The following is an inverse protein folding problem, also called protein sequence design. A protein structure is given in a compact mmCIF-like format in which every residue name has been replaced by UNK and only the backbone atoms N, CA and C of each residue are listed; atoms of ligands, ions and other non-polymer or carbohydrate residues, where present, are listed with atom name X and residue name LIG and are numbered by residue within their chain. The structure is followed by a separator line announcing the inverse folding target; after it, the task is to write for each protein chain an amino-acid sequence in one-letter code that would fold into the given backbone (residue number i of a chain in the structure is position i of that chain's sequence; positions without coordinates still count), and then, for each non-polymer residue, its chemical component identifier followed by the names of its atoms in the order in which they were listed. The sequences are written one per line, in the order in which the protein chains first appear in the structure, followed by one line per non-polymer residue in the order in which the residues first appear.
data_IF_798661791914
#
_entry.id   IF_798661791914
#
_cell.length_a   1.000
_cell.length_b   1.000
_cell.length_c   1.000
_cell.angle_alpha   90.00
_cell.angle_beta   90.00
_cell.angle_gamma   90.00
#
_symmetry.space_group_name_H-M   'P 1'
#
loop_
_entity.id
_entity.type
_entity.pdbx_description
1 polymer ?
#
# COMPACT_ATOMS: atom_id res chain seq x y z
N UNK A 1 2.67 -10.54 4.66
CA UNK A 1 3.67 -8.90 5.29
C UNK A 1 3.37 -8.51 3.94
N UNK A 2 3.04 -6.51 3.62
CA UNK A 2 3.56 -6.02 2.82
C UNK A 2 4.83 -5.95 2.33
N UNK A 3 5.78 -5.96 2.91
CA UNK A 3 7.29 -5.54 3.12
C UNK A 3 7.97 -6.80 2.52
N UNK A 4 7.19 -8.01 2.60
CA UNK A 4 7.78 -9.00 1.91
C UNK A 4 7.28 -9.82 0.93
N UNK A 5 5.95 -9.35 0.76
CA UNK A 5 4.70 -9.86 0.19
C UNK A 5 5.11 -9.65 -1.88
N UNK A 6 3.97 -10.30 -2.37
CA UNK A 6 4.24 -10.22 -3.98
C UNK A 6 3.24 -8.86 -4.04
N UNK A 7 4.24 -8.31 -5.67
CA UNK A 7 3.47 -7.21 -5.61
C UNK A 7 1.66 -6.70 -5.72
N UNK A 8 0.87 -8.38 -6.01
CA UNK A 8 -0.35 -8.38 -5.84
C UNK A 8 -0.78 -7.34 -4.14
N UNK A 9 -0.12 -7.71 -2.86
CA UNK A 9 -0.25 -7.76 -2.09
C UNK A 9 -0.24 -6.23 -1.46
N UNK A 10 1.09 -5.49 -2.51
CA UNK A 10 1.39 -4.09 -2.15
C UNK A 10 0.26 -3.04 -3.08
N UNK A 11 -0.03 -3.57 -4.11
CA UNK A 11 -0.99 -3.18 -4.81
C UNK A 11 -2.23 -2.74 -4.09
N UNK A 12 -3.14 -4.02 -3.69
CA UNK A 12 -3.98 -4.20 -2.61
C UNK A 12 -3.66 -3.60 -1.65
N UNK A 13 -2.56 -2.72 -0.49
CA UNK A 13 -2.76 -2.30 0.63
C UNK A 13 -3.22 -1.02 0.00
N UNK A 14 -2.37 -0.05 -1.41
CA UNK A 14 -2.60 1.56 -1.75
C UNK A 14 -3.81 1.12 -2.37
N UNK A 15 -4.81 0.50 -3.09
CA UNK A 15 -5.71 0.43 -3.66
C UNK A 15 -6.81 0.24 -2.64
N UNK A 16 -6.74 0.04 -1.62
CA UNK A 16 -7.18 0.22 -0.18
C UNK A 16 -7.29 1.26 0.17
N UNK A 17 -6.48 1.67 0.51
CA UNK A 17 -6.50 3.22 1.44
C UNK A 17 -6.89 4.29 0.53
N UNK A 18 -6.31 3.98 -0.56
CA UNK A 18 -6.62 6.00 -1.78
C UNK A 18 -8.58 5.22 -1.90
N UNK A 19 -9.33 4.01 -2.08
CA UNK A 19 -10.73 3.69 -2.42
C UNK A 19 -10.82 4.52 -0.95
N UNK A 20 -10.72 3.92 0.45
CA UNK A 20 -11.52 4.62 1.43
C UNK A 20 -11.78 6.18 1.87
N UNK A 21 -10.59 6.49 1.22
CA UNK A 21 -10.34 8.07 1.27
C UNK A 21 -10.76 8.90 -0.17
N UNK A 22 -11.02 7.98 -1.31
CA UNK A 22 -11.72 8.67 -2.01
C UNK A 22 -12.32 8.11 -3.27
N UNK A 23 -13.88 8.72 -3.23
CA UNK A 23 -14.93 8.24 -3.88
C UNK A 23 -14.35 8.19 -5.72
N UNK A 24 -13.97 9.13 -5.69
CA UNK A 24 -13.87 9.20 -7.54
C UNK A 24 -12.26 7.65 -7.70
N UNK A 25 -11.51 7.46 -6.69
CA UNK A 25 -10.09 6.59 -6.90
C UNK A 25 -10.96 4.81 -6.87
N UNK A 26 -11.91 5.13 -6.24
CA UNK A 26 -12.55 3.16 -6.27
C UNK A 26 -13.27 2.92 -7.61
N UNK A 27 -14.12 4.74 -8.16
CA UNK A 27 -14.79 4.04 -9.12
C UNK A 27 -14.02 4.01 -10.11
N UNK A 28 -12.73 4.58 -10.72
CA UNK A 28 -11.44 4.51 -11.51
C UNK A 28 -11.00 3.04 -11.78
N UNK A 29 -10.98 2.69 -10.38
CA UNK A 29 -10.43 0.96 -10.12
C UNK A 29 -11.34 0.14 -10.30
N UNK A 30 -12.48 -0.28 -10.20
CA UNK A 30 -13.97 -0.56 -10.60
C UNK A 30 -13.64 -0.41 -12.08
N UNK A 31 -13.90 0.64 -12.20
CA UNK A 31 -14.26 0.59 -14.11
C UNK A 31 -12.98 0.25 -14.93
N UNK A 32 -11.93 0.37 -14.46
CA UNK A 32 -10.72 -0.32 -15.11
C UNK A 32 -10.29 -2.06 -14.82
N UNK A 33 -10.65 -2.35 -13.56
CA UNK A 33 -10.70 -3.94 -13.30
C UNK A 33 -12.40 -4.43 -14.39
N UNK A 34 -13.20 -3.81 -14.61
CA UNK A 34 -14.23 -4.66 -15.64
C UNK A 34 -13.68 -4.72 -16.94
N UNK A 35 -13.13 -3.55 -17.56
CA UNK A 35 -12.37 -3.35 -18.77
C UNK A 35 -11.39 -4.38 -18.89
N UNK A 36 -10.77 -4.19 -17.46
CA UNK A 36 -9.40 -5.57 -18.03
C UNK A 36 -10.14 -6.78 -17.63
N UNK A 37 -11.32 -7.21 -17.07
CA UNK A 37 -11.70 -8.20 -17.23
C UNK A 37 -12.51 -8.95 -18.70
N UNK A 38 -13.13 -7.97 -19.18
CA UNK A 38 -13.75 -8.04 -20.46
C UNK A 38 -11.99 -8.02 -21.89
N UNK A 39 -11.27 -7.49 -21.62
CA UNK A 39 -10.43 -7.80 -22.49
C UNK A 39 -9.57 -9.09 -22.36
N UNK A 40 -9.35 -9.52 -21.37
CA UNK A 40 -8.66 -11.18 -20.85
C UNK A 40 -9.78 -11.86 -21.36
N UNK A 41 -11.53 -11.68 -21.25
CA UNK A 41 -12.66 -12.44 -21.94
C UNK A 41 -11.94 -12.59 -23.70
N UNK A 42 -11.87 -11.60 -23.60
CA UNK A 42 -11.55 -11.38 -25.81
C UNK A 42 -10.53 -12.11 -25.61
N UNK A 43 -9.16 -12.43 -25.17
CA UNK A 43 -7.90 -12.52 -25.17
C UNK A 43 -8.30 -14.28 -25.49
N UNK A 44 -9.07 -14.91 -24.56
CA UNK A 44 -8.83 -16.05 -24.27
C UNK A 44 -9.94 -16.47 -25.34
N UNK A 45 -10.77 -16.08 -25.96
CA UNK A 45 -11.79 -16.55 -27.05
C UNK A 45 -11.42 -16.61 -28.33
N UNK A 46 -10.36 -15.43 -28.56
CA UNK A 46 -9.46 -15.66 -29.54
C UNK A 46 -8.23 -16.81 -29.54
N UNK A 47 -7.59 -17.10 -28.85
CA UNK A 47 -6.52 -17.86 -28.35
C UNK A 47 -7.49 -19.36 -28.44
N UNK A 48 -8.50 -19.17 -28.09
CA UNK A 48 -9.30 -20.59 -28.38
C UNK A 48 -9.51 -20.41 -29.81
N UNK A 49 -9.90 -19.70 -30.67
CA UNK A 49 -10.18 -19.55 -31.99
C UNK A 49 -11.94 -19.77 -32.01
N UNK A 50 -12.38 -18.83 -30.54
CA UNK A 50 -13.67 -18.41 -30.87
C UNK A 50 -13.85 -16.98 -31.36
N UNK A 51 -13.57 -16.12 -31.43
CA UNK A 51 -13.67 -15.05 -32.29
C UNK A 51 -12.14 -14.78 -32.88
N UNK A 52 -12.27 -13.74 -34.03
CA UNK A 52 -11.28 -12.47 -35.03
C UNK A 52 -10.01 -12.09 -34.17
N UNK A 53 -8.57 -11.92 -34.22
CA UNK A 53 -8.21 -10.81 -33.53
C UNK A 53 -8.85 -9.28 -33.74
N UNK A 54 -8.80 -9.28 -34.86
CA UNK A 54 -9.91 -7.84 -35.19
C UNK A 54 -11.00 -6.94 -34.18
N UNK A 55 -11.55 -8.36 -33.20
CA UNK A 55 -12.45 -7.90 -32.36
C UNK A 55 -11.69 -7.17 -30.83
N UNK A 56 -10.63 -7.38 -30.96
CA UNK A 56 -10.01 -6.72 -29.46
C UNK A 56 -9.86 -5.34 -29.60
N UNK A 57 -9.80 -4.58 -30.87
CA UNK A 57 -9.46 -2.96 -30.84
C UNK A 57 -10.57 -2.52 -30.02
N UNK A 58 -12.09 -2.95 -29.29
CA UNK A 58 -12.93 -1.86 -28.87
C UNK A 58 -12.32 -1.98 -27.76
N UNK A 59 -11.87 -3.29 -27.10
CA UNK A 59 -11.30 -4.06 -25.67
C UNK A 59 -9.95 -2.98 -25.62
N UNK A 60 -9.38 -2.83 -26.63
CA UNK A 60 -7.64 -1.97 -26.12
C UNK A 60 -7.93 -0.74 -25.86
N UNK A 61 -9.06 -0.02 -26.78
CA UNK A 61 -9.32 1.66 -26.44
C UNK A 61 -9.86 1.61 -25.09
N UNK A 62 -11.06 0.85 -24.68
CA UNK A 62 -11.67 0.64 -23.81
C UNK A 62 -10.36 0.84 -22.17
N UNK A 63 -10.25 -0.22 -22.37
CA UNK A 63 -8.79 -0.46 -21.25
C UNK A 63 -7.65 0.60 -21.20
N UNK A 64 -7.69 1.34 -22.69
CA UNK A 64 -6.43 2.47 -22.35
C UNK A 64 -7.25 3.43 -21.40
N UNK A 65 -8.02 4.05 -22.23
CA UNK A 65 -8.61 5.02 -21.14
C UNK A 65 -9.23 5.05 -20.14
N UNK A 66 -8.95 4.16 -19.58
CA UNK A 66 -9.71 3.53 -17.94
C UNK A 66 -8.47 3.49 -17.12
N UNK A 67 -7.28 3.02 -17.66
CA UNK A 67 -5.78 2.97 -17.37
C UNK A 67 -4.94 4.14 -17.46
N UNK A 68 -5.32 5.17 -18.17
CA UNK A 68 -5.09 6.54 -18.19
C UNK A 68 -5.37 7.30 -16.91
N UNK A 69 -6.69 7.46 -16.29
CA UNK A 69 -7.38 7.73 -16.05
C UNK A 69 -6.64 7.17 -14.13
N UNK A 70 -6.80 5.57 -14.35
CA UNK A 70 -6.60 5.09 -13.23
C UNK A 70 -5.32 5.49 -12.72
N UNK A 71 -4.11 5.46 -13.27
CA UNK A 71 -2.81 5.94 -13.53
C UNK A 71 -2.43 7.25 -12.77
N UNK A 72 -3.42 8.35 -13.56
CA UNK A 72 -3.63 9.59 -13.17
C UNK A 72 -3.49 10.03 -11.86
N UNK A 73 -4.86 8.99 -11.46
CA UNK A 73 -5.33 9.41 -9.87
C UNK A 73 -4.53 8.46 -8.58
N UNK A 74 -3.79 7.33 -9.07
CA UNK A 74 -3.20 6.22 -8.66
C UNK A 74 -1.36 7.42 -8.50
N UNK A 75 -0.99 7.91 -9.57
CA UNK A 75 0.23 8.92 -9.10
C UNK A 75 0.14 10.01 -8.13
N UNK A 76 -1.10 10.89 -8.31
CA UNK A 76 -1.45 11.92 -7.30
C UNK A 76 -1.43 11.81 -6.09
N UNK A 77 -2.54 9.66 -5.66
CA UNK A 77 -2.22 9.87 -4.61
C UNK A 77 -0.96 9.21 -3.61
N UNK A 78 -0.07 8.58 -4.86
CA UNK A 78 1.00 8.23 -4.53
C UNK A 78 2.25 9.02 -4.04
N UNK A 79 2.12 10.40 -4.78
CA UNK A 79 3.17 11.30 -4.30
C UNK A 79 2.81 11.60 -2.90
N UNK A 80 1.37 11.97 -2.67
CA UNK A 80 1.06 12.51 -0.97
C UNK A 80 0.90 11.65 -0.46
N UNK A 81 0.68 10.54 -0.60
CA UNK A 81 1.56 9.17 0.61
C UNK A 81 3.00 8.97 0.41
N UNK A 82 3.91 9.36 -0.43
CA UNK A 82 5.46 8.97 -0.28
C UNK A 82 5.98 10.42 0.59
N UNK A 83 5.37 11.34 -0.18
CA UNK A 83 5.92 12.78 0.74
C UNK A 83 5.29 12.62 2.49
N UNK A 84 4.40 12.11 2.94
CA UNK A 84 3.75 11.68 4.25
C UNK A 84 4.46 10.65 4.89
N UNK A 85 4.84 9.52 3.76
CA UNK A 85 5.49 8.22 4.50
C UNK A 85 7.46 8.84 4.81
N UNK A 86 7.68 9.65 3.72
CA UNK A 86 8.76 9.92 4.41
C UNK A 86 9.19 11.35 5.39
N UNK A 87 7.90 11.90 5.88
CA UNK A 87 7.86 12.87 6.92
C UNK A 87 7.54 11.76 8.19
N UNK A 88 7.09 10.86 7.76
CA UNK A 88 6.44 10.25 9.07
C UNK A 88 8.29 9.40 9.62
N UNK A 89 8.94 9.00 8.50
CA UNK A 89 10.57 8.47 9.00
C UNK A 89 11.13 9.24 9.75
N UNK A 90 10.90 10.22 8.94
CA UNK A 90 11.99 11.67 9.85
C UNK A 90 11.28 11.85 11.44
N UNK A 91 10.05 12.09 11.27
CA UNK A 91 9.71 12.21 12.59
C UNK A 91 10.13 11.04 13.55
N UNK A 92 10.05 9.54 13.39
CA UNK A 92 10.74 8.72 13.97
C UNK A 92 12.10 8.25 13.99
N UNK A 93 12.99 8.68 13.23
CA UNK A 93 13.96 8.75 13.28
C UNK A 93 14.90 9.50 11.87
N UNK A 94 15.55 11.00 12.21
CA UNK A 94 16.08 11.61 10.96
C UNK A 94 17.59 10.34 10.52
N UNK A 95 18.23 9.98 11.18
CA UNK A 95 18.79 9.06 10.29
C UNK A 95 18.87 8.11 9.52
N UNK A 96 17.53 7.54 9.79
CA UNK A 96 17.26 6.13 9.40
C UNK A 96 16.62 7.08 7.35
N UNK A 97 17.30 5.85 6.84
CA UNK A 97 17.10 6.07 5.19
C UNK A 97 16.19 5.11 4.55
N UNK A 98 15.24 4.88 4.66
CA UNK A 98 13.92 4.35 4.37
C UNK A 98 12.95 4.80 3.20
N UNK A 99 13.02 4.45 1.97
CA UNK A 99 12.59 5.25 0.61
C UNK A 99 11.64 4.37 0.27
N UNK A 100 10.83 4.67 -0.74
CA UNK A 100 9.80 3.69 -1.47
C UNK A 100 9.97 4.27 -3.06
N UNK A 101 9.71 3.11 -3.85
CA UNK A 101 9.89 3.74 -4.94
C UNK A 101 8.56 2.75 -5.94
N UNK A 102 7.87 3.67 -6.75
CA UNK A 102 6.61 2.96 -7.71
C UNK A 102 7.38 2.87 -8.89
N UNK A 103 6.34 1.70 -9.79
CA UNK A 103 6.79 1.54 -11.29
C UNK A 103 5.03 2.45 -11.84
N UNK A 104 4.38 2.80 -11.17
CA UNK A 104 3.52 4.46 -11.43
C UNK A 104 4.13 5.27 -12.13
N UNK A 105 3.36 5.30 -13.51
CA UNK A 105 3.97 6.58 -14.44
C UNK A 105 2.95 7.16 -14.86
N UNK A 106 2.81 8.24 -15.01
CA UNK A 106 1.87 8.77 -16.29
C UNK A 106 2.08 8.33 -17.51
N UNK A 107 0.57 7.93 -18.13
CA UNK A 107 1.28 8.39 -19.40
C UNK A 107 -0.24 8.04 -19.74
N UNK A 108 -0.36 8.73 -21.09
CA UNK A 108 -1.72 8.80 -21.99
C UNK A 108 -2.15 7.70 -22.69
N UNK A 109 -3.34 7.67 -23.18
CA UNK A 109 -4.12 6.96 -23.65
C UNK A 109 -3.99 6.25 -24.74
N UNK A 110 -3.07 6.89 -26.05
CA UNK A 110 -2.18 6.75 -27.21
C UNK A 110 -0.89 6.30 -26.81
N UNK A 111 -0.05 6.12 -25.87
CA UNK A 111 0.78 5.61 -25.09
C UNK A 111 0.41 3.56 -24.86
N UNK A 112 -0.93 4.19 -23.51
CA UNK A 112 -1.44 3.19 -23.34
C UNK A 112 -1.65 1.80 -24.12
N UNK A 113 -2.71 2.55 -25.68
CA UNK A 113 -2.82 1.71 -26.57
C UNK A 113 -1.60 1.36 -27.38
N UNK A 114 -0.66 1.58 -28.11
CA UNK A 114 0.63 1.16 -28.62
C UNK A 114 1.32 0.16 -27.66
N UNK A 115 1.36 0.44 -25.96
CA UNK A 115 1.83 -0.70 -25.57
C UNK A 115 1.18 -2.04 -25.51
N UNK A 116 -0.42 -1.84 -25.56
CA UNK A 116 -1.26 -3.29 -25.35
C UNK A 116 -0.77 -3.86 -26.91
N UNK A 117 -1.17 -3.10 -27.94
CA UNK A 117 -0.49 -3.64 -29.26
C UNK A 117 0.33 -4.12 -29.78
N UNK A 118 1.67 -3.77 -28.96
CA UNK A 118 2.68 -4.40 -28.92
C UNK A 118 3.10 -5.75 -28.14
N UNK A 119 2.12 -5.83 -27.45
CA UNK A 119 2.24 -7.14 -26.83
C UNK A 119 0.97 -8.04 -27.13
N UNK A 120 0.11 -7.64 -28.19
CA UNK A 120 -1.27 -8.29 -28.23
C UNK A 120 -0.78 -10.01 -28.85
N UNK A 121 0.04 -10.09 -29.42
CA UNK A 121 0.45 -11.68 -29.30
C UNK A 121 0.95 -12.15 -28.45
N UNK A 122 1.56 -12.00 -27.48
CA UNK A 122 2.26 -12.05 -26.23
C UNK A 122 0.50 -12.47 -25.26
N UNK A 123 0.01 -11.58 -25.16
CA UNK A 123 -1.18 -11.62 -24.46
C UNK A 123 -2.25 -12.25 -24.92
N UNK A 124 -2.31 -12.72 -26.36
CA UNK A 124 -3.36 -13.82 -26.68
C UNK A 124 -2.79 -14.79 -26.41
N UNK A 125 -1.73 -15.45 -26.72
CA UNK A 125 -1.13 -16.61 -26.30
C UNK A 125 -1.46 -16.98 -25.16
N UNK A 126 -1.23 -16.13 -23.61
CA UNK A 126 -1.42 -16.55 -22.34
C UNK A 126 -2.45 -16.06 -22.04
N UNK A 127 -3.63 -15.62 -22.88
CA UNK A 127 -5.23 -15.66 -22.85
C UNK A 127 -5.02 -13.85 -21.62
N UNK A 128 -4.46 -13.12 -21.21
CA UNK A 128 -4.52 -12.66 -20.30
C UNK A 128 -3.33 -11.39 -20.88
N UNK A 129 -3.94 -9.86 -20.37
CA UNK A 129 -3.17 -8.94 -20.44
C UNK A 129 -1.70 -8.72 -19.83
N UNK A 130 -0.81 -7.81 -19.77
CA UNK A 130 0.29 -7.92 -19.59
C UNK A 130 1.03 -6.82 -19.43
N UNK A 131 0.28 -5.70 -19.43
CA UNK A 131 0.64 -4.13 -19.28
C UNK A 131 -0.35 -3.61 -18.90
N UNK A 132 0.11 -2.24 -17.81
CA UNK A 132 -1.76 -1.48 -17.23
C UNK A 132 -1.26 -1.71 -15.64
N UNK A 133 -1.94 -0.68 -14.81
CA UNK A 133 -2.00 -0.60 -13.82
C UNK A 133 -2.30 -1.59 -12.78
N UNK A 134 -2.62 -2.95 -13.10
CA UNK A 134 -2.86 -3.80 -12.29
C UNK A 134 -1.21 -4.85 -12.69
N UNK A 135 -0.46 -4.13 -13.54
CA UNK A 135 1.35 -4.60 -13.19
C UNK A 135 2.40 -3.86 -12.64
N UNK A 136 1.21 -2.63 -11.90
CA UNK A 136 2.30 -1.77 -10.87
C UNK A 136 2.82 -2.68 -9.87
N UNK A 137 4.06 -1.71 -9.24
CA UNK A 137 4.13 -2.70 -7.71
C UNK A 137 5.07 -1.20 -6.83
N UNK A 138 5.25 -1.64 -5.73
CA UNK A 138 5.74 -0.67 -4.80
C UNK A 138 7.04 -1.26 -4.23
N UNK A 139 8.06 -0.73 -4.50
CA UNK A 139 9.19 -1.53 -3.65
C UNK A 139 9.80 -0.33 -2.46
N UNK A 140 10.42 -1.43 -1.16
CA UNK A 140 10.69 -0.29 0.08
C UNK A 140 11.98 -0.46 0.08
N UNK A 141 12.83 0.68 0.25
CA UNK A 141 14.55 0.55 0.23
C UNK A 141 14.84 1.19 1.94
N UNK A 142 15.91 0.06 1.99
CA UNK A 142 16.67 0.63 3.66
C UNK A 142 17.80 0.73 3.11
N UNK A 143 18.26 2.23 3.85
CA UNK A 143 19.73 2.36 3.15
C UNK A 143 20.01 1.77 2.09
N UNK A 144 19.09 2.35 1.09
CA UNK A 144 19.50 1.73 -0.43
C UNK A 144 19.13 0.50 -1.06
N UNK A 145 18.95 -0.21 0.12
CA UNK A 145 18.84 -1.82 -0.36
C UNK A 145 17.58 -2.45 -0.52
N UNK A 146 17.28 -3.33 -1.63
CA UNK A 146 15.39 -3.85 -1.19
C UNK A 146 15.16 -4.07 -0.58
N UNK A 147 13.94 -3.54 0.76
CA UNK A 147 14.35 -4.24 1.76
C UNK A 147 13.92 -5.81 2.08
N UNK A 148 13.56 -6.25 0.98
CA UNK A 148 12.80 -7.66 0.34
C UNK A 148 13.53 -8.58 0.52
N UNK A 149 14.83 -8.42 -0.09
CA UNK A 149 15.54 -8.94 -0.57
C UNK A 149 16.92 -9.27 0.78
N UNK A 150 17.31 -7.84 1.39
CA UNK A 150 18.18 -7.69 2.74
C UNK A 150 17.85 -6.87 3.72
N UNK A 151 16.54 -6.99 3.93
CA UNK A 151 16.05 -6.24 5.38
C UNK A 151 15.65 -7.48 6.53
N UNK A 152 16.46 -7.57 7.97
CA UNK A 152 16.36 -7.84 8.74
C UNK A 152 14.98 -8.03 9.33
N UNK A 153 14.43 -8.63 10.50
CA UNK A 153 13.59 -9.07 10.82
C UNK A 153 12.69 -7.54 11.53
N UNK A 154 13.88 -7.06 12.20
CA UNK A 154 13.17 -5.50 12.89
C UNK A 154 13.03 -4.57 11.81
N UNK A 155 14.34 -4.57 10.90
CA UNK A 155 13.75 -3.85 9.77
C UNK A 155 12.09 -3.53 8.82
N UNK A 156 12.48 -5.08 8.43
CA UNK A 156 10.58 -4.81 8.03
C UNK A 156 9.77 -4.93 9.51
N UNK A 157 9.38 -4.93 10.29
CA UNK A 157 8.76 -4.81 11.75
C UNK A 157 8.56 -2.82 11.37
N UNK A 158 9.62 -2.63 11.50
CA UNK A 158 9.68 -1.17 11.63
C UNK A 158 9.05 -0.26 10.62
N UNK A 159 9.25 -0.94 9.13
CA UNK A 159 8.84 -0.20 7.94
C UNK A 159 7.32 -0.39 8.12
N UNK A 160 7.07 -1.57 8.37
CA UNK A 160 5.80 -1.81 8.47
C UNK A 160 4.92 -1.17 9.56
N UNK A 161 5.44 -0.80 10.56
CA UNK A 161 4.58 -0.15 11.40
C UNK A 161 4.60 1.31 10.92
N UNK A 162 5.68 1.55 10.43
CA UNK A 162 5.73 3.69 9.84
C UNK A 162 4.61 3.61 8.81
N UNK A 163 4.67 2.61 7.77
CA UNK A 163 3.28 2.47 6.95
C UNK A 163 2.35 2.56 7.79
N UNK A 164 2.15 1.78 8.38
CA UNK A 164 1.10 1.89 9.33
C UNK A 164 0.33 3.21 9.68
N UNK A 165 1.21 3.85 10.32
CA UNK A 165 1.35 5.14 10.61
C UNK A 165 0.65 6.37 9.93
N UNK A 166 1.38 6.27 8.21
CA UNK A 166 1.06 7.11 7.34
C UNK A 166 0.02 6.97 6.93
N UNK A 167 -0.53 5.66 6.95
CA UNK A 167 -1.69 5.08 6.39
C UNK A 167 -2.99 5.80 7.52
N UNK A 168 -2.50 5.87 8.39
CA UNK A 168 -3.61 6.34 9.73
C UNK A 168 -3.46 7.52 9.22
N UNK A 169 -2.45 8.58 9.34
CA UNK A 169 -2.47 9.64 8.57
C UNK A 169 -2.82 10.01 7.64
N UNK A 170 -2.88 9.51 6.74
CA UNK A 170 -3.58 9.85 4.96
C UNK A 170 -4.65 9.56 4.92
N UNK A 171 -5.03 8.72 5.98
CA UNK A 171 -7.05 8.47 5.88
C UNK A 171 -7.25 9.54 7.14
N UNK A 172 -6.83 10.55 8.21
CA UNK A 172 -7.07 11.17 8.74
C UNK A 172 -7.14 12.54 8.15
N UNK A 173 -6.37 12.44 7.25
CA UNK A 173 -6.23 14.05 6.37
C UNK A 173 -7.16 14.17 5.11
N UNK A 174 -7.99 12.88 4.76
CA UNK A 174 -8.85 12.47 4.06
C UNK A 174 -10.21 12.59 4.30
N UNK A 175 -10.06 12.02 5.49
CA UNK A 175 -11.47 11.45 6.35
C UNK A 175 -11.73 12.27 7.31
N UNK A 176 -11.06 12.77 7.82
CA UNK A 176 -11.20 14.10 9.37
C UNK A 176 -11.14 13.43 10.80
N UNK A 177 -10.89 12.31 10.43
CA UNK A 177 -11.03 11.22 11.42
C UNK A 177 -10.17 9.94 11.55
N UNK A 178 -9.63 9.58 12.26
CA UNK A 178 -8.67 8.92 12.92
C UNK A 178 -8.69 7.56 12.87
N UNK A 179 -8.54 6.81 12.12
CA UNK A 179 -8.78 5.00 12.45
C UNK A 179 -8.18 4.59 13.96
N UNK A 180 -8.88 3.23 13.76
CA UNK A 180 -8.74 2.51 15.20
C UNK A 180 -7.31 1.81 14.42
N UNK A 181 -5.75 2.46 14.80
CA UNK A 181 -4.78 1.36 14.97
C UNK A 181 -4.43 0.34 15.40
N UNK A 182 -4.41 -0.96 14.92
CA UNK A 182 -4.18 -2.74 15.02
C UNK A 182 -2.93 -2.85 14.82
N UNK A 183 -2.43 -3.09 15.61
CA UNK A 183 -0.67 -3.34 15.88
C UNK A 183 -0.63 -5.03 16.36
N UNK A 184 -0.03 -5.87 15.53
CA UNK A 184 -0.05 -7.41 15.71
C UNK A 184 1.26 -7.63 16.45
N UNK A 185 1.54 -8.40 17.21
CA UNK A 185 3.30 -8.45 17.50
C UNK A 185 4.07 -7.84 17.24
N UNK A 186 3.81 -6.23 17.76
CA UNK A 186 4.56 -4.98 17.52
C UNK A 186 6.35 -5.34 17.84
N UNK A 187 5.94 -5.53 19.40
CA UNK A 187 7.27 -5.79 20.22
C UNK A 187 8.13 -6.54 19.93
N UNK A 188 7.86 -7.81 19.42
CA UNK A 188 8.50 -8.93 19.65
C UNK A 188 9.66 -8.96 18.61
N UNK A 189 10.97 -9.15 18.61
CA UNK A 189 11.84 -9.03 17.85
C UNK A 189 12.16 -7.43 17.01
N UNK A 190 11.99 -6.47 18.50
CA UNK A 190 12.45 -4.94 18.23
C UNK A 190 13.44 -4.59 19.84
N UNK A 191 14.58 -4.23 19.37
CA UNK A 191 15.03 -3.93 20.57
C UNK A 191 14.76 -2.77 21.34
N UNK A 192 14.76 -2.40 22.69
CA UNK A 192 14.37 -1.73 23.34
C UNK A 192 14.10 -0.25 23.13
N UNK A 193 15.31 0.24 22.70
CA UNK A 193 15.39 1.71 21.92
C UNK A 193 14.54 2.19 20.82
N UNK A 194 14.47 1.09 19.99
CA UNK A 194 13.22 1.31 18.92
C UNK A 194 11.74 1.17 19.56
N UNK A 195 11.93 0.33 20.51
CA UNK A 195 10.23 0.16 21.16
C UNK A 195 9.79 1.85 21.72
N UNK A 196 10.97 2.48 22.43
CA UNK A 196 11.09 3.63 23.08
C UNK A 196 10.66 4.42 22.54
N UNK A 197 10.79 4.74 21.11
CA UNK A 197 11.07 5.46 19.92
C UNK A 197 9.39 4.95 19.22
N UNK A 198 9.45 3.73 19.16
CA UNK A 198 7.65 3.77 19.04
C UNK A 198 6.01 4.13 19.75
N UNK A 199 6.61 4.08 21.39
CA UNK A 199 5.87 4.13 22.14
C UNK A 199 5.98 6.12 22.09
N UNK A 200 6.73 6.64 21.81
CA UNK A 200 6.94 8.21 21.82
C UNK A 200 6.06 8.58 21.04
N UNK A 201 6.31 8.09 19.27
CA UNK A 201 5.76 8.49 18.30
C UNK A 201 4.13 8.02 18.08
N UNK A 202 3.36 6.63 18.89
CA UNK A 202 2.69 6.68 19.19
C UNK A 202 1.55 8.09 20.08
N UNK A 203 2.40 8.67 20.69
CA UNK A 203 1.78 9.71 21.90
C UNK A 203 1.92 11.04 20.75
N UNK A 204 1.78 10.76 19.71
CA UNK A 204 2.17 12.36 19.23
C UNK A 204 0.47 12.04 18.58
N UNK A 205 0.14 11.08 18.34
CA UNK A 205 -1.22 11.18 17.91
C UNK A 205 -2.65 11.22 18.74
N UNK A 206 -2.17 12.38 19.33
CA UNK A 206 -3.60 12.76 20.15
C UNK A 206 -3.75 14.36 19.72
N UNK A 207 -5.24 13.75 19.35
CA UNK A 207 -6.50 15.09 18.77
C UNK A 207 -6.08 16.34 20.10
N UNK A 208 -5.87 17.20 19.81
CA UNK A 208 -6.19 18.52 20.71
C UNK A 208 -7.86 18.33 21.66
N UNK A 209 -8.24 17.85 20.63
CA UNK A 209 -9.84 17.94 21.34
C UNK A 209 -10.19 16.58 22.21
N UNK A 210 -9.14 15.86 22.35
CA UNK A 210 -10.03 14.70 23.44
C UNK A 210 -10.06 13.16 22.25
N UNK A 211 -10.40 13.30 21.74
CA UNK A 211 -10.45 12.10 20.77
C UNK A 211 -9.60 11.08 20.44
N UNK A 212 -8.80 10.52 21.48
CA UNK A 212 -7.86 9.70 21.10
C UNK A 212 -7.59 8.66 19.90
N UNK A 213 -7.12 8.43 19.58
CA UNK A 213 -6.84 7.39 18.08
C UNK A 213 -7.02 5.91 19.29
N UNK A 214 -7.27 5.56 18.88
CA UNK A 214 -7.83 3.45 19.49
C UNK A 214 -6.44 3.63 19.04
N UNK A 215 -5.13 2.98 19.55
CA UNK A 215 -4.61 1.87 19.40
C UNK A 215 -4.71 0.20 20.23
N UNK A 216 -4.77 -0.71 19.29
CA UNK A 216 -4.73 -1.77 20.08
C UNK A 216 -3.54 -2.41 19.55
N UNK A 217 -2.74 -3.23 20.73
CA UNK A 217 -1.44 -3.54 20.70
C UNK A 217 -1.47 -5.59 20.94
N UNK A 218 -1.46 -6.08 20.34
CA UNK A 218 -0.89 -7.36 20.70
C UNK A 218 0.54 -7.72 21.04
N UNK A 219 0.63 -9.03 22.14
CA UNK A 219 2.69 -9.07 21.72
C UNK A 219 2.39 -10.65 22.81
N UNK A 220 3.63 -10.48 22.49
CA UNK A 220 4.22 -12.30 23.56
C UNK A 220 5.28 -11.34 24.33
N UNK A 221 5.78 -10.35 24.07
CA UNK A 221 6.67 -10.11 24.70
C UNK A 221 6.39 -8.72 25.51
N UNK A 222 5.69 -9.04 26.88
CA UNK A 222 5.14 -8.17 27.52
C UNK A 222 6.37 -7.51 28.58
N UNK A 223 7.65 -8.09 28.77
CA UNK A 223 8.34 -7.40 29.29
C UNK A 223 9.29 -6.04 28.51
N UNK A 224 9.27 -6.63 27.02
CA UNK A 224 9.56 -5.49 26.29
C UNK A 224 8.69 -4.13 26.17
N UNK A 225 7.44 -4.71 26.21
CA UNK A 225 6.20 -3.37 26.35
C UNK A 225 6.23 -2.41 27.71
N UNK A 226 6.63 -3.50 28.97
CA UNK A 226 6.82 -2.78 30.26
C UNK A 226 7.88 -1.60 29.76
N UNK A 227 9.05 -2.18 29.23
CA UNK A 227 10.57 -1.36 29.66
C UNK A 227 10.16 -0.11 28.42
N UNK A 228 9.71 -0.33 27.79
CA UNK A 228 9.34 0.81 26.29
C UNK A 228 8.56 1.95 27.05
N UNK A 229 7.80 1.79 28.26
CA UNK A 229 6.98 2.58 28.67
C UNK A 229 5.84 2.90 28.28
N UNK A 230 5.36 1.60 27.55
CA UNK A 230 4.07 2.13 26.85
C UNK A 230 3.20 2.11 28.01
N UNK A 231 3.10 0.91 29.08
CA UNK A 231 1.92 1.26 30.16
C UNK A 231 1.98 2.77 31.02
N UNK A 232 3.13 2.91 31.09
CA UNK A 232 3.19 4.42 31.91
C UNK A 232 2.96 5.33 31.61
N UNK A 233 2.94 5.61 30.02
CA UNK A 233 2.91 6.92 28.80
C UNK A 233 1.16 6.94 28.88
N UNK A 234 0.93 5.72 29.32
CA UNK A 234 -1.05 6.06 28.84
C UNK A 234 -1.66 5.42 30.34
N UNK A 235 -2.07 6.65 30.69
CA UNK A 235 -2.88 6.52 31.88
C UNK A 235 -4.63 6.01 31.42
N UNK A 236 -4.96 5.73 30.33
CA UNK A 236 -6.32 5.02 30.15
C UNK A 236 -6.00 3.86 29.24
N UNK A 237 -4.93 3.47 29.38
CA UNK A 237 -4.59 2.11 28.52
C UNK A 237 -4.84 0.53 29.35
N UNK A 238 -5.85 -0.30 28.97
CA UNK A 238 -6.14 -1.20 29.21
C UNK A 238 -5.44 -2.96 28.70
N UNK A 239 -5.02 -3.47 30.26
CA UNK A 239 -4.38 -4.91 29.37
C UNK A 239 -4.81 -5.78 29.76
N UNK A 240 -5.44 -6.92 28.78
CA UNK A 240 -5.69 -8.24 28.83
C UNK A 240 -4.83 -9.11 28.69
N UNK A 241 -4.43 -9.84 29.85
CA UNK A 241 -4.05 -11.15 29.37
C UNK A 241 -5.42 -12.58 28.82
N UNK A 242 -4.65 -12.96 27.49
CA UNK A 242 -5.31 -14.34 27.11
C UNK A 242 -4.55 -15.39 27.75
N UNK A 243 -5.06 -15.74 28.40
CA UNK A 243 -5.26 -17.68 28.95
C UNK A 243 -5.44 -18.44 28.32
N UNK A 244 -4.41 -19.66 27.58
CA UNK A 244 -4.38 -20.97 26.72
C UNK A 244 -4.96 -21.51 27.58
#
# INVERSE_FOLDING_TARGET
PITKGAPLQRRQFIDKMFSVSNKKYINSLQEYNRALKQRNAALQNIRDDKTKKNQLSPWDNLLSEKAEKLWGERFEHLLMFNNLFLSTVDQYDRTLDIKTSSTTELKNKEEILENLKKRENKDIARGRTSYGPHKDDITFFWNGKTLREYGSQGEHKLTLFLLKVTEMLFLKKHTGVYPILLLDDLFAKLDLERSKKIVAMLSLFRDEESKKTQTIITTTDILNVENSGLLKKYSNSKTIRLQR
#
